data_IF_503690594173
#
_entry.id   IF_503690594173
#
_cell.length_a   1.000
_cell.length_b   1.000
_cell.length_c   1.000
_cell.angle_alpha   90.00
_cell.angle_beta   90.00
_cell.angle_gamma   90.00
#
_symmetry.space_group_name_H-M   'P 1'
#
loop_
_entity.id
_entity.type
_entity.pdbx_description
1 polymer ?
#
# COMPACT_ATOMS: atom_id res chain seq x y z
N UNK A 1 34.09 -1.14 -16.23
CA UNK A 1 33.36 -0.46 -15.09
C UNK A 1 33.76 -0.49 -13.59
N UNK A 2 34.75 -0.35 -12.51
CA UNK A 2 34.12 -0.83 -11.36
C UNK A 2 33.24 0.24 -10.76
N UNK A 3 32.19 -0.49 -10.15
CA UNK A 3 31.71 0.47 -9.29
C UNK A 3 31.98 0.95 -8.06
N UNK A 4 32.36 2.07 -8.10
CA UNK A 4 33.37 2.50 -6.92
C UNK A 4 32.27 2.80 -5.66
N UNK A 5 32.01 1.71 -5.10
CA UNK A 5 31.30 1.66 -3.63
C UNK A 5 31.39 2.58 -2.63
N UNK A 6 30.38 3.47 -2.04
CA UNK A 6 30.94 4.39 -0.78
C UNK A 6 30.87 3.39 0.25
N UNK A 7 31.98 3.26 0.93
CA UNK A 7 32.24 2.71 2.34
C UNK A 7 31.77 3.67 3.63
N UNK A 8 31.05 3.40 4.22
CA UNK A 8 29.91 3.57 5.73
C UNK A 8 30.96 2.65 6.53
N UNK A 9 31.49 3.68 7.52
CA UNK A 9 32.23 3.42 8.67
C UNK A 9 31.17 3.68 9.82
N UNK A 10 30.81 2.37 10.56
CA UNK A 10 29.74 2.44 11.70
C UNK A 10 30.96 2.16 13.30
N UNK A 11 30.30 2.80 14.53
CA UNK A 11 31.25 2.45 15.45
C UNK A 11 29.54 1.63 16.21
N UNK A 12 30.12 0.66 16.46
CA UNK A 12 29.03 -0.52 17.27
C UNK A 12 29.73 -0.86 18.95
N UNK A 13 28.63 -0.78 19.40
CA UNK A 13 28.83 -1.08 21.27
C UNK A 13 29.57 -2.12 21.62
N UNK A 14 30.18 -2.38 22.39
CA UNK A 14 30.68 -3.86 22.23
C UNK A 14 30.09 -4.93 22.40
N UNK A 15 29.12 -5.04 23.14
CA UNK A 15 27.81 -5.99 22.99
C UNK A 15 27.24 -6.18 22.26
N UNK A 16 27.50 -5.41 20.71
CA UNK A 16 26.72 -5.85 19.59
C UNK A 16 26.87 -6.65 19.27
N UNK A 17 25.86 -7.68 18.77
CA UNK A 17 24.70 -8.75 18.48
C UNK A 17 25.95 -9.65 17.05
N UNK A 18 26.72 -8.41 16.58
CA UNK A 18 27.34 -9.10 15.22
C UNK A 18 29.34 -9.42 15.50
N UNK A 19 29.57 -9.07 16.95
CA UNK A 19 30.69 -9.40 17.34
C UNK A 19 30.41 -11.08 18.09
N UNK A 20 29.57 -11.49 17.97
CA UNK A 20 29.60 -13.23 18.62
C UNK A 20 29.22 -13.34 17.16
N UNK A 21 29.31 -12.77 16.01
CA UNK A 21 28.90 -13.89 14.71
C UNK A 21 30.53 -13.69 14.62
N UNK A 22 31.50 -15.15 13.73
CA UNK A 22 32.67 -15.57 13.05
C UNK A 22 33.44 -14.72 12.49
N UNK A 23 34.35 -14.13 12.61
CA UNK A 23 35.58 -13.45 12.06
C UNK A 23 35.43 -13.95 10.67
N UNK A 24 35.17 -12.60 9.62
CA UNK A 24 35.28 -12.90 8.39
C UNK A 24 33.99 -12.86 7.73
N UNK A 25 32.74 -13.38 8.38
CA UNK A 25 31.55 -13.34 8.04
C UNK A 25 30.66 -12.71 8.26
N UNK A 26 30.78 -11.40 9.78
CA UNK A 26 30.08 -10.99 9.60
C UNK A 26 29.89 -9.30 8.53
N UNK A 27 30.82 -9.28 7.67
CA UNK A 27 30.48 -8.03 6.40
C UNK A 27 29.08 -8.83 6.28
N UNK A 28 28.92 -9.95 5.66
CA UNK A 28 28.00 -10.95 4.96
C UNK A 28 26.57 -10.62 5.93
N UNK A 29 26.98 -10.64 7.33
CA UNK A 29 25.34 -11.02 7.79
C UNK A 29 24.83 -9.44 8.19
N UNK A 30 26.13 -8.15 8.25
CA UNK A 30 25.52 -7.16 8.48
C UNK A 30 25.21 -6.55 6.94
N UNK A 31 25.21 -7.19 5.95
CA UNK A 31 24.53 -6.95 4.64
C UNK A 31 23.46 -6.91 4.59
N UNK A 32 23.15 -8.78 5.28
CA UNK A 32 22.20 -9.61 5.14
C UNK A 32 21.09 -8.81 6.01
N UNK A 33 21.34 -8.06 7.65
CA UNK A 33 20.78 -7.63 8.25
C UNK A 33 20.35 -5.95 7.32
N UNK A 34 21.06 -5.14 7.04
CA UNK A 34 20.23 -3.67 6.36
C UNK A 34 19.83 -4.70 5.40
N UNK A 35 19.91 -5.52 4.57
CA UNK A 35 18.80 -5.57 3.64
C UNK A 35 17.31 -5.85 3.91
N UNK A 36 17.27 -6.34 5.20
CA UNK A 36 16.17 -7.02 6.26
C UNK A 36 15.43 -6.10 6.31
N UNK A 37 16.97 -4.95 7.17
CA UNK A 37 16.19 -3.63 7.44
C UNK A 37 15.64 -2.76 6.44
N UNK A 38 16.16 -2.64 5.37
CA UNK A 38 15.26 -1.64 4.21
C UNK A 38 13.83 -2.33 3.81
N UNK A 39 14.18 -3.36 4.13
CA UNK A 39 12.55 -4.18 3.54
C UNK A 39 11.71 -3.84 5.00
N UNK A 40 11.59 -3.94 5.63
CA UNK A 40 10.68 -3.47 6.95
C UNK A 40 10.36 -2.04 6.84
N UNK A 41 11.62 -1.43 6.82
CA UNK A 41 10.73 0.30 6.27
C UNK A 41 10.27 0.37 5.30
N UNK A 42 10.45 -0.43 4.15
CA UNK A 42 9.33 -0.46 2.84
C UNK A 42 8.08 -1.01 3.44
N UNK A 43 7.99 -1.85 4.22
CA UNK A 43 6.81 -2.87 4.75
C UNK A 43 5.84 -2.03 5.56
N UNK A 44 6.43 -0.97 6.17
CA UNK A 44 6.23 -0.02 7.24
C UNK A 44 5.73 0.93 6.66
N UNK A 45 6.52 1.52 5.58
CA UNK A 45 5.64 2.83 4.61
C UNK A 45 4.04 2.45 4.33
N UNK A 46 4.56 1.24 3.44
CA UNK A 46 3.13 0.39 3.00
C UNK A 46 2.18 0.72 3.57
N UNK A 47 2.26 0.01 4.76
CA UNK A 47 1.06 -0.31 6.01
C UNK A 47 0.77 1.32 6.69
N UNK A 48 1.38 2.38 6.60
CA UNK A 48 1.08 3.74 6.86
C UNK A 48 0.20 4.28 5.66
N UNK A 49 0.24 3.55 4.66
CA UNK A 49 -0.40 4.10 3.65
C UNK A 49 -1.46 3.74 3.49
N UNK A 50 -1.67 2.31 3.74
CA UNK A 50 -3.05 1.64 4.02
C UNK A 50 -3.80 2.01 5.18
N UNK A 51 -2.84 2.14 6.19
CA UNK A 51 -3.85 2.76 7.54
C UNK A 51 -4.95 4.17 7.01
N UNK A 52 -4.10 5.25 6.51
CA UNK A 52 -4.35 6.45 5.71
C UNK A 52 -5.80 6.22 4.86
N UNK A 53 -5.53 5.35 3.79
CA UNK A 53 -6.19 5.16 3.17
C UNK A 53 -7.64 3.87 3.29
N UNK A 54 -7.63 3.51 4.43
CA UNK A 54 -8.74 2.96 5.62
C UNK A 54 -9.42 4.21 6.11
N UNK A 55 -8.50 5.13 6.89
CA UNK A 55 -9.29 6.22 7.58
C UNK A 55 -10.11 6.94 6.42
N UNK A 56 -9.65 7.13 5.33
CA UNK A 56 -10.29 8.19 4.40
C UNK A 56 -11.79 7.55 3.99
N UNK A 57 -11.80 6.04 3.76
CA UNK A 57 -12.71 5.38 3.03
C UNK A 57 -13.89 5.34 4.54
N UNK A 58 -13.15 5.29 6.09
CA UNK A 58 -14.78 4.89 6.88
C UNK A 58 -14.82 6.48 7.11
N UNK A 59 -13.83 7.49 7.11
CA UNK A 59 -14.80 9.04 7.10
C UNK A 59 -15.42 9.16 5.96
N UNK A 60 -15.21 9.12 4.81
CA UNK A 60 -16.61 8.66 3.32
C UNK A 60 -17.86 7.93 4.33
N UNK A 61 -17.70 6.80 4.48
CA UNK A 61 -18.46 6.10 5.10
C UNK A 61 -19.32 6.76 6.22
N UNK A 62 -18.30 7.16 6.94
CA UNK A 62 -19.54 7.94 8.22
C UNK A 62 -20.23 9.39 7.83
N UNK A 63 -19.43 9.76 6.74
CA UNK A 63 -20.12 11.43 6.08
C UNK A 63 -21.14 10.49 5.19
N UNK A 64 -21.52 9.55 5.10
CA UNK A 64 -22.78 9.23 3.61
C UNK A 64 -23.72 8.61 4.66
N UNK A 65 -24.41 8.56 5.57
CA UNK A 65 -25.47 8.06 6.41
C UNK A 65 -25.84 7.12 5.00
N UNK A 66 -25.89 5.89 5.38
CA UNK A 66 -26.68 5.11 4.71
C UNK A 66 -27.98 5.40 4.42
N UNK A 67 -29.04 6.30 4.35
CA UNK A 67 -30.27 6.91 4.65
C UNK A 67 -30.93 7.00 2.86
N UNK A 68 -30.63 6.19 2.40
CA UNK A 68 -31.56 6.01 0.82
C UNK A 68 -31.84 4.56 0.99
N UNK A 69 -32.92 4.50 1.54
CA UNK A 69 -34.04 3.39 0.88
C UNK A 69 -34.00 3.57 -0.60
N UNK A 70 -34.28 2.48 -1.48
CA UNK A 70 -34.28 2.30 -2.76
C UNK A 70 -36.11 3.05 -2.20
N UNK A 71 -36.19 4.47 -2.28
CA UNK A 71 -37.07 4.99 -2.89
C UNK A 71 -37.36 4.99 -4.35
N UNK A 72 -38.11 3.76 -4.68
CA UNK A 72 -38.60 3.88 -6.27
C UNK A 72 -38.57 5.21 -7.06
N UNK A 73 -37.23 5.64 -7.52
CA UNK A 73 -36.99 6.44 -8.69
C UNK A 73 -37.55 5.53 -9.94
N UNK A 74 -39.18 5.18 -10.08
CA UNK A 74 -39.66 5.36 -11.29
C UNK A 74 -38.99 6.41 -12.34
N UNK A 75 -37.61 5.89 -12.97
CA UNK A 75 -37.79 6.49 -14.15
C UNK A 75 -38.38 6.45 -14.67
N UNK A 76 -39.65 7.31 -15.09
CA UNK A 76 -40.38 7.99 -16.38
C UNK A 76 -39.59 7.95 -17.44
N UNK A 77 -38.70 7.31 -18.06
CA UNK A 77 -38.21 6.97 -19.60
C UNK A 77 -39.34 6.37 -19.68
N UNK A 78 -40.69 6.88 -20.55
CA UNK A 78 -41.58 6.56 -21.10
C UNK A 78 -40.88 5.95 -22.18
N UNK A 79 -40.73 4.83 -22.35
CA UNK A 79 -40.36 4.34 -24.06
C UNK A 79 -41.28 4.01 -24.21
N UNK A 80 -41.39 5.02 -25.84
CA UNK A 80 -42.58 5.08 -26.54
C UNK A 80 -42.19 3.45 -27.67
N UNK A 81 -43.15 2.16 -27.16
CA UNK A 81 -42.86 1.01 -28.15
C UNK A 81 -43.59 1.06 -29.12
N UNK A 82 -44.51 2.14 -29.55
CA UNK A 82 -44.99 2.09 -31.02
C UNK A 82 -43.94 2.84 -31.96
N UNK A 83 -43.33 3.75 -31.08
CA UNK A 83 -42.27 4.61 -31.89
C UNK A 83 -41.04 3.86 -32.39
N UNK A 84 -40.27 2.94 -31.33
CA UNK A 84 -39.70 1.70 -31.84
C UNK A 84 -39.84 0.54 -32.94
N UNK A 85 -41.19 0.53 -33.01
CA UNK A 85 -41.16 -0.73 -34.00
C UNK A 85 -41.23 -0.01 -35.38
N UNK A 86 -42.10 1.09 -35.45
CA UNK A 86 -41.90 2.10 -36.70
C UNK A 86 -41.15 2.27 -37.40
N UNK A 87 -40.29 2.26 -36.79
CA UNK A 87 -38.66 2.75 -37.52
C UNK A 87 -38.02 1.15 -37.99
N UNK A 88 -38.65 0.24 -37.65
CA UNK A 88 -38.19 -1.10 -38.60
C UNK A 88 -39.50 -1.55 -39.98
N UNK A 89 -40.12 -0.78 -39.77
CA UNK A 89 -40.91 -0.90 -41.20
C UNK A 89 -40.33 -0.02 -42.40
#
# INVERSE_FOLDING_TARGET
MEASGKVVAIRLPENHPIFQVERGKRSEVARSWLDVGARLEQLDEKIGRLDEQISRVMELLEANPLDKSPSTQEQKNSFDKEAFLKYFE
#
